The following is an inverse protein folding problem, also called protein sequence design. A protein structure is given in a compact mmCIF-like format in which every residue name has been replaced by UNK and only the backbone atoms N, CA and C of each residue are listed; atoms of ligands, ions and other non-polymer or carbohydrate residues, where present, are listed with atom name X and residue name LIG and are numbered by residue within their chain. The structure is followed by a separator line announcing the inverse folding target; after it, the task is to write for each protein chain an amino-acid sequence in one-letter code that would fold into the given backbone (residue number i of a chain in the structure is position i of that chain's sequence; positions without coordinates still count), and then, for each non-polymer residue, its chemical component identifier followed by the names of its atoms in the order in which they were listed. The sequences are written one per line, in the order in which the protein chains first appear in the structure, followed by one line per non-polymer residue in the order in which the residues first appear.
data_IF_214677507799
#
_entry.id   IF_214677507799
#
_cell.length_a   1.000
_cell.length_b   1.000
_cell.length_c   1.000
_cell.angle_alpha   90.00
_cell.angle_beta   90.00
_cell.angle_gamma   90.00
#
_symmetry.space_group_name_H-M   'P 1'
#
loop_
_entity.id
_entity.type
_entity.pdbx_description
1 polymer ?
#
# COMPACT_ATOMS: atom_id res chain seq x y z
N UNK A 1 2.28 -4.35 -3.46
CA UNK A 1 3.30 -3.68 -3.03
C UNK A 1 4.52 -3.69 -4.27
N UNK A 2 4.83 -4.48 -4.77
CA UNK A 2 5.76 -4.53 -5.48
C UNK A 2 5.82 -3.95 -6.97
N UNK A 3 4.27 -4.34 -7.52
CA UNK A 3 3.71 -3.23 -8.91
C UNK A 3 3.63 -1.74 -7.98
N UNK A 4 3.16 -1.18 -6.97
CA UNK A 4 3.03 -0.09 -6.89
C UNK A 4 4.79 0.18 -6.65
N UNK A 5 5.64 -0.19 -6.28
CA UNK A 5 7.51 0.09 -6.42
C UNK A 5 7.44 0.46 -7.99
N UNK A 6 7.56 -0.78 -8.88
CA UNK A 6 7.49 0.01 -10.40
C UNK A 6 6.99 1.03 -11.19
N UNK A 7 5.83 1.84 -10.46
CA UNK A 7 5.61 3.05 -11.17
C UNK A 7 4.05 2.86 -11.89
N UNK A 8 4.53 1.31 -12.31
CA UNK A 8 3.17 1.01 -13.58
C UNK A 8 1.60 1.40 -13.20
N UNK A 9 0.92 1.62 -13.98
CA UNK A 9 -0.55 1.74 -13.69
C UNK A 9 -1.42 1.04 -14.54
N UNK A 10 -0.67 0.06 -15.79
CA UNK A 10 -1.21 -1.20 -16.12
C UNK A 10 -1.19 -2.56 -15.28
N UNK A 11 -2.62 -2.93 -15.08
CA UNK A 11 -2.09 -4.22 -13.68
C UNK A 11 -1.55 -5.68 -14.52
N UNK A 12 -1.57 -5.44 -16.11
CA UNK A 12 -1.17 -6.95 -16.75
C UNK A 12 0.58 -7.07 -16.33
N UNK A 13 1.03 -5.64 -16.53
CA UNK A 13 2.87 -5.91 -16.11
C UNK A 13 3.03 -6.45 -14.79
N UNK A 14 2.46 -6.76 -13.98
CA UNK A 14 3.24 -7.16 -12.85
C UNK A 14 1.26 -7.43 -11.97
N UNK A 15 0.94 -6.94 -11.06
CA UNK A 15 -0.51 -7.60 -10.35
C UNK A 15 -1.36 -8.64 -10.86
N UNK A 16 -1.89 -8.62 -12.19
CA UNK A 16 -2.66 -9.54 -12.48
C UNK A 16 -2.03 -11.29 -12.72
N UNK A 17 -0.37 -11.25 -12.62
CA UNK A 17 -0.38 -12.30 -12.54
C UNK A 17 -0.49 -13.38 -11.29
N UNK A 18 -0.86 -12.66 -9.75
CA UNK A 18 -0.84 -12.58 -8.20
C UNK A 18 -2.28 -12.68 -8.00
N UNK A 19 -3.01 -11.84 -8.40
CA UNK A 19 -4.08 -11.63 -8.10
C UNK A 19 -5.15 -10.77 -8.94
N UNK A 20 -6.34 -11.07 -8.70
CA UNK A 20 -7.56 -10.48 -9.87
C UNK A 20 -8.02 -9.11 -9.30
N UNK A 21 -7.70 -8.63 -8.19
CA UNK A 21 -8.32 -7.98 -7.49
C UNK A 21 -8.60 -6.65 -7.94
N UNK A 22 -7.31 -6.07 -9.18
CA UNK A 22 -7.19 -5.02 -9.65
C UNK A 22 -7.97 -4.67 -10.90
N UNK A 23 -8.30 -5.97 -11.91
CA UNK A 23 -9.35 -6.04 -12.62
C UNK A 23 -10.71 -5.18 -12.61
N UNK A 24 -11.24 -5.05 -11.02
CA UNK A 24 -13.01 -4.54 -11.04
C UNK A 24 -12.45 -3.19 -11.24
N UNK A 25 -10.38 -2.48 -11.01
CA UNK A 25 -10.57 -0.75 -10.87
C UNK A 25 -10.10 -0.33 -12.56
N UNK A 26 -9.81 -1.47 -13.19
CA UNK A 26 -9.37 -1.08 -14.42
C UNK A 26 -10.31 -0.66 -15.30
N UNK A 27 -9.79 0.16 -16.31
CA UNK A 27 -10.79 1.49 -16.74
C UNK A 27 -10.63 0.50 -18.55
N UNK A 28 -11.59 0.72 -19.23
CA UNK A 28 -11.20 0.55 -20.53
C UNK A 28 -10.05 0.58 -21.24
N UNK A 29 -9.39 1.42 -21.13
CA UNK A 29 -7.98 1.44 -21.72
C UNK A 29 -7.11 0.96 -21.52
N UNK A 30 -7.25 -0.27 -20.19
CA UNK A 30 -6.43 -1.45 -19.33
C UNK A 30 -5.33 -0.92 -18.47
N UNK A 31 -5.78 0.42 -18.19
CA UNK A 31 -5.06 1.32 -16.92
C UNK A 31 -5.97 1.46 -15.76
N UNK A 32 -5.58 2.02 -14.51
CA UNK A 32 -5.77 2.30 -13.04
C UNK A 32 -5.14 3.68 -13.50
N UNK A 33 -6.31 4.43 -13.47
CA UNK A 33 -5.85 5.83 -13.04
C UNK A 33 -5.41 6.47 -11.50
N UNK A 34 -5.80 5.53 -10.68
CA UNK A 34 -5.26 5.72 -9.15
C UNK A 34 -4.88 4.97 -8.53
N UNK A 35 -3.69 4.08 -9.80
CA UNK A 35 -2.65 3.09 -9.07
C UNK A 35 -1.72 3.88 -8.51
N UNK A 36 -1.63 3.78 -7.31
CA UNK A 36 -0.33 4.14 -6.32
C UNK A 36 1.04 4.67 -6.33
N UNK A 37 1.26 3.37 -7.50
CA UNK A 37 2.66 3.74 -8.09
C UNK A 37 2.98 4.92 -9.12
N UNK A 38 2.05 4.56 -10.14
CA UNK A 38 1.85 5.99 -11.10
C UNK A 38 1.83 7.28 -10.23
N UNK A 39 0.98 7.24 -9.56
CA UNK A 39 0.70 8.50 -8.58
C UNK A 39 2.05 9.06 -8.08
N UNK A 40 2.54 8.27 -7.04
CA UNK A 40 3.86 8.74 -6.73
C UNK A 40 4.79 8.73 -7.74
N UNK A 41 5.35 7.77 -8.44
CA UNK A 41 6.25 8.13 -9.77
C UNK A 41 6.53 8.84 -10.59
N UNK A 42 4.87 9.24 -11.25
CA UNK A 42 5.13 9.82 -12.61
C UNK A 42 3.68 11.00 -12.72
N UNK A 43 3.17 10.73 -12.09
CA UNK A 43 1.56 11.76 -12.15
C UNK A 43 1.87 13.15 -12.10
N UNK A 44 2.50 12.98 -11.13
CA UNK A 44 3.09 14.66 -10.79
C UNK A 44 4.63 15.27 -11.45
N UNK A 45 4.60 14.79 -12.55
CA UNK A 45 6.29 14.41 -13.39
C UNK A 45 7.12 14.80 -12.29
N UNK A 46 7.21 13.78 -11.48
CA UNK A 46 8.47 13.91 -10.22
C UNK A 46 8.37 12.19 -9.73
N UNK A 47 9.64 11.99 -9.53
CA UNK A 47 9.35 10.54 -8.90
C UNK A 47 9.83 10.63 -7.16
N UNK A 48 8.39 11.02 -6.64
CA UNK A 48 8.47 11.53 -5.08
C UNK A 48 8.87 9.97 -4.57
N UNK A 49 9.07 8.87 -4.38
CA UNK A 49 9.60 7.67 -4.35
C UNK A 49 11.22 7.37 -3.85
N UNK A 50 11.27 7.85 -5.47
CA UNK A 50 12.82 7.40 -5.54
C UNK A 50 13.49 8.90 -4.98
N UNK A 51 13.01 10.12 -4.89
CA UNK A 51 13.58 11.00 -4.11
C UNK A 51 13.47 11.02 -2.81
N UNK A 52 12.02 10.50 -2.21
CA UNK A 52 12.35 10.30 -0.62
C UNK A 52 13.21 9.97 -0.54
N UNK A 53 13.76 8.47 -1.47
CA UNK A 53 15.36 7.76 -1.11
C UNK A 53 16.36 8.25 -1.17
N UNK A 54 16.80 8.95 -2.03
CA UNK A 54 17.94 10.02 -2.07
C UNK A 54 17.97 11.32 -1.17
N UNK A 55 16.82 11.66 -0.66
CA UNK A 55 16.76 12.84 0.05
C UNK A 55 17.10 12.38 1.75
N UNK A 56 16.38 10.87 2.21
CA UNK A 56 16.43 10.39 3.16
C UNK A 56 17.67 9.30 3.66
N UNK A 57 18.78 9.66 2.39
CA UNK A 57 20.21 9.00 2.09
C UNK A 57 21.32 10.14 2.73
N UNK A 58 20.89 11.32 2.03
CA UNK A 58 21.79 12.31 2.45
C UNK A 58 21.51 12.95 3.25
N UNK A 59 19.91 13.29 3.81
CA UNK A 59 19.58 13.81 5.01
C UNK A 59 18.75 13.03 5.83
N UNK A 60 19.07 11.92 6.80
CA UNK A 60 18.00 10.76 7.56
C UNK A 60 17.45 12.06 8.36
N UNK A 61 17.62 13.06 9.27
CA UNK A 61 17.08 13.65 10.15
C UNK A 61 15.73 14.53 9.39
N UNK A 62 16.15 14.60 7.78
CA UNK A 62 14.72 15.30 7.45
C UNK A 62 13.32 15.03 7.55
N UNK A 63 12.72 16.12 8.04
CA UNK A 63 10.85 16.08 8.01
C UNK A 63 10.20 16.18 6.73
N UNK A 64 10.95 16.39 5.32
CA UNK A 64 10.58 16.69 4.16
C UNK A 64 10.13 15.49 3.15
N UNK A 65 10.40 14.13 3.59
CA UNK A 65 10.24 12.86 3.10
C UNK A 65 8.68 12.81 3.28
N UNK A 66 7.97 13.65 2.12
CA UNK A 66 6.28 13.50 1.84
C UNK A 66 5.75 12.92 0.66
N UNK A 67 5.23 11.95 0.43
CA UNK A 67 4.64 11.59 -0.70
C UNK A 67 3.29 11.78 -0.66
N UNK A 68 2.73 12.20 -1.78
CA UNK A 68 1.49 12.44 -2.31
C UNK A 68 1.01 11.73 -3.28
N UNK A 69 -0.31 10.92 -3.25
CA UNK A 69 -1.38 10.47 -4.42
C UNK A 69 -2.59 11.45 -4.62
N UNK A 70 -3.14 11.87 -3.75
CA UNK A 70 -4.07 12.85 -4.03
C UNK A 70 -3.76 14.47 -5.22
N UNK A 71 -4.11 14.28 -6.30
CA UNK A 71 -4.33 15.52 -7.44
C UNK A 71 -5.46 16.84 -7.07
N UNK A 72 -5.51 17.31 -6.56
CA UNK A 72 -6.53 18.35 -5.99
C UNK A 72 -7.15 18.98 -7.58
N UNK A 73 -6.53 18.90 -8.94
CA UNK A 73 -6.62 19.51 -9.91
C UNK A 73 -7.44 18.34 -10.69
N UNK A 74 -7.31 16.82 -10.48
CA UNK A 74 -7.95 16.13 -10.88
C UNK A 74 -9.27 15.28 -9.89
N UNK A 75 -8.25 14.92 -8.58
CA UNK A 75 -9.67 14.01 -7.91
C UNK A 75 -10.27 15.04 -6.85
N UNK A 76 -11.50 14.58 -6.65
CA UNK A 76 -12.53 15.58 -5.96
C UNK A 76 -13.18 16.44 -6.53
N UNK A 77 -13.71 17.86 -5.52
CA UNK A 77 -14.42 18.50 -5.67
C UNK A 77 -14.05 19.81 -6.95
N UNK A 78 -14.00 19.46 -8.20
CA UNK A 78 -13.50 20.14 -9.04
C UNK A 78 -14.80 20.52 -10.10
N UNK A 79 -14.76 21.32 -10.93
CA UNK A 79 -16.12 21.82 -12.08
C UNK A 79 -16.25 21.26 -13.11
N UNK A 80 -15.42 19.91 -13.52
CA UNK A 80 -15.77 18.91 -14.48
C UNK A 80 -16.28 17.30 -13.89
N UNK A 81 -16.83 17.81 -12.85
CA UNK A 81 -17.65 16.55 -12.52
C UNK A 81 -17.44 15.06 -12.26
N UNK A 82 -16.56 15.05 -13.09
CA UNK A 82 -15.69 13.29 -13.27
C UNK A 82 -15.88 12.59 -12.01
N UNK A 83 -16.97 12.23 -11.69
CA UNK A 83 -17.11 10.85 -10.77
C UNK A 83 -15.94 10.09 -11.08
N UNK A 84 -14.84 9.96 -10.90
CA UNK A 84 -14.20 9.03 -10.92
C UNK A 84 -14.38 7.46 -10.42
N UNK A 85 -14.52 7.05 -11.25
CA UNK A 85 -14.58 4.80 -10.47
C UNK A 85 -13.86 4.62 -9.08
N UNK A 86 -12.43 5.54 -9.12
CA UNK A 86 -11.63 5.20 -8.17
C UNK A 86 -10.79 6.43 -8.08
N UNK A 87 -10.60 6.72 -6.71
CA UNK A 87 -9.65 7.58 -6.07
C UNK A 87 -8.87 7.34 -5.09
N UNK A 88 -7.28 7.79 -4.81
CA UNK A 88 -6.12 7.37 -4.15
C UNK A 88 -7.19 7.18 -2.58
N UNK A 89 -7.22 5.97 -1.76
CA UNK A 89 -7.95 6.07 -0.06
C UNK A 89 -6.71 6.70 0.67
N UNK A 90 -5.95 6.03 0.54
CA UNK A 90 -4.07 6.37 1.25
C UNK A 90 -3.67 7.77 0.24
N UNK A 91 -4.11 8.78 0.67
CA UNK A 91 -3.52 10.01 -0.12
C UNK A 91 -2.37 11.06 0.10
N UNK A 92 -1.37 10.70 1.42
CA UNK A 92 -0.37 10.67 1.83
C UNK A 92 0.38 10.04 2.45
N UNK A 93 1.76 9.80 2.84
CA UNK A 93 2.07 9.50 3.87
C UNK A 93 3.06 10.05 4.03
N UNK A 94 4.18 10.05 4.94
CA UNK A 94 5.49 10.64 5.72
C UNK A 94 6.70 9.19 6.22
N UNK A 95 7.83 9.91 5.79
CA UNK A 95 8.37 8.97 5.85
C UNK A 95 9.65 9.35 6.81
N UNK A 96 9.85 8.92 8.03
CA UNK A 96 10.74 9.85 8.95
C UNK A 96 12.01 8.64 9.62
N UNK A 97 13.15 9.09 9.81
CA UNK A 97 14.33 8.25 10.43
C UNK A 97 14.39 9.12 11.73
N UNK A 98 13.85 7.96 12.50
CA UNK A 98 14.76 8.56 14.26
C UNK A 98 15.13 7.39 14.72
N UNK A 99 16.25 7.67 15.74
CA UNK A 99 17.03 6.26 15.99
C UNK A 99 17.31 4.87 15.49
N UNK A 100 17.72 5.70 14.21
CA UNK A 100 18.23 4.54 13.06
C UNK A 100 17.02 3.65 12.99
N UNK A 101 15.79 4.11 12.67
CA UNK A 101 14.69 3.20 12.14
C UNK A 101 14.36 3.66 11.43
N UNK A 102 13.70 3.59 10.39
CA UNK A 102 12.53 3.90 9.43
C UNK A 102 11.29 3.73 9.98
N UNK A 103 10.38 5.21 10.29
CA UNK A 103 8.86 5.43 10.71
C UNK A 103 8.33 5.98 9.11
N UNK A 104 6.81 4.78 9.10
CA UNK A 104 6.06 5.62 8.17
C UNK A 104 4.39 6.23 8.64
N UNK A 105 4.29 6.88 8.96
CA UNK A 105 2.78 8.08 8.56
C UNK A 105 2.00 7.55 7.74
N UNK A 106 0.80 6.86 7.09
CA UNK A 106 0.40 6.68 6.63
C UNK A 106 -1.36 7.62 7.23
N UNK A 107 -2.35 8.59 5.72
CA UNK A 107 -3.38 9.16 6.23
C UNK A 107 -3.77 9.10 5.08
N UNK A 108 -5.22 7.97 5.62
CA UNK A 108 -6.12 7.63 4.64
C UNK A 108 -7.52 8.35 4.76
N UNK A 109 -8.56 8.68 3.68
CA UNK A 109 -9.59 9.41 3.92
C UNK A 109 -11.22 8.31 3.68
N UNK A 110 -10.58 7.48 3.71
CA UNK A 110 -11.67 6.68 3.50
C UNK A 110 -11.25 5.00 3.40
N UNK A 111 -11.29 4.01 4.19
CA UNK A 111 -10.65 2.99 4.54
C UNK A 111 -12.43 1.90 5.08
N UNK A 112 -12.63 1.09 3.42
CA UNK A 112 -13.36 -0.40 4.10
C UNK A 112 -12.73 -1.13 5.17
N UNK A 113 -13.30 -0.81 6.52
CA UNK A 113 -12.41 -2.05 7.36
C UNK A 113 -12.37 -3.47 6.95
N UNK A 114 -13.04 -3.91 6.26
CA UNK A 114 -13.25 -5.78 6.03
C UNK A 114 -12.41 -5.92 5.11
N UNK A 115 -12.48 -5.35 3.77
CA UNK A 115 -11.43 -5.23 2.90
C UNK A 115 -10.64 -4.53 2.78
N UNK A 116 -10.72 -3.11 2.80
CA UNK A 116 -9.20 -2.44 2.25
C UNK A 116 -8.33 -2.66 3.50
N UNK A 117 -8.93 -1.83 4.42
CA UNK A 117 -7.73 -1.81 5.60
C UNK A 117 -7.21 -2.88 6.07
N UNK A 118 -7.23 -4.00 5.90
CA UNK A 118 -6.38 -5.41 6.50
C UNK A 118 -5.32 -5.10 5.06
N UNK A 119 -5.78 -5.27 4.05
CA UNK A 119 -4.66 -4.81 2.80
C UNK A 119 -3.92 -3.58 2.87
N UNK A 120 -4.40 -2.37 3.29
CA UNK A 120 -3.87 -1.26 2.88
C UNK A 120 -2.57 -1.13 4.40
N UNK A 121 -2.88 -1.75 5.99
CA UNK A 121 -1.83 -1.94 6.46
C UNK A 121 -0.93 -2.82 6.49
N UNK A 122 -1.16 -3.93 5.78
CA UNK A 122 -0.51 -4.51 5.24
C UNK A 122 0.80 -4.38 4.21
N UNK A 123 -0.25 -4.03 3.32
CA UNK A 123 0.67 -3.04 2.08
C UNK A 123 2.08 -2.39 2.38
N UNK A 124 1.35 -1.15 3.32
CA UNK A 124 2.04 -0.25 4.06
C UNK A 124 3.37 -0.69 5.01
N UNK A 125 2.73 -1.63 5.64
CA UNK A 125 3.60 -2.26 6.69
C UNK A 125 4.86 -2.48 5.57
N UNK A 126 4.55 -3.22 4.67
CA UNK A 126 5.62 -4.00 3.56
C UNK A 126 6.59 -2.87 2.84
N UNK A 127 5.54 -1.52 2.73
CA UNK A 127 6.61 -0.36 2.22
C UNK A 127 7.88 -0.10 2.97
N UNK A 128 7.41 -0.35 4.55
CA UNK A 128 8.10 0.32 5.46
C UNK A 128 9.06 -0.58 5.47
N UNK A 129 9.32 -1.91 5.56
CA UNK A 129 10.37 -2.91 5.42
C UNK A 129 11.27 -2.72 4.64
N UNK A 130 10.48 -2.48 3.01
CA UNK A 130 11.65 -2.86 1.96
C UNK A 130 12.14 -0.99 1.81
N UNK A 131 11.92 0.04 2.28
CA UNK A 131 12.19 1.57 2.37
C UNK A 131 13.55 1.24 3.11
N UNK A 132 12.86 0.86 4.48
CA UNK A 132 14.18 0.86 5.42
C UNK A 132 15.45 -0.11 5.24
N UNK A 133 14.98 -1.49 4.51
CA UNK A 133 16.20 -1.94 3.66
C UNK A 133 17.00 -1.36 2.63
N UNK A 134 16.15 -0.60 1.88
CA UNK A 134 16.80 -0.23 1.22
C UNK A 134 17.70 1.58 1.41
N UNK A 135 17.20 1.83 3.13
CA UNK A 135 17.51 3.07 3.71
C UNK A 135 19.19 2.47 4.39
N UNK A 136 19.07 1.30 4.49
CA UNK A 136 20.20 0.29 5.36
C UNK A 136 20.01 0.94 7.01
N UNK A 137 18.48 0.93 7.10
CA UNK A 137 17.88 1.37 8.84
C UNK A 137 17.15 0.50 9.03
N UNK A 138 16.80 0.33 10.48
CA UNK A 138 15.70 -0.59 10.86
C UNK A 138 14.42 -0.45 10.84
N UNK A 139 13.67 -1.12 10.72
CA UNK A 139 11.87 -0.89 10.91
C UNK A 139 11.35 -0.56 12.22
N UNK A 140 10.90 1.01 11.87
CA UNK A 140 10.30 1.35 12.83
C UNK A 140 8.67 1.21 12.98
N UNK A 141 7.62 2.36 13.37
CA UNK A 141 6.52 2.26 13.57
C UNK A 141 5.73 2.36 12.23
N UNK A 142 4.94 1.64 11.57
CA UNK A 142 3.58 2.04 10.56
C UNK A 142 2.54 2.96 11.64
N UNK A 143 2.33 3.87 11.41
CA UNK A 143 0.75 5.03 12.14
C UNK A 143 0.04 4.76 11.04
N UNK A 144 -0.90 4.53 10.63
CA UNK A 144 -2.38 4.88 10.25
C UNK A 144 -3.26 5.62 10.86
N UNK A 145 -3.40 6.43 10.29
CA UNK A 145 -4.55 7.36 10.50
C UNK A 145 -6.00 7.05 9.51
N UNK A 146 -7.19 6.89 9.89
CA UNK A 146 -8.19 7.14 9.15
C UNK A 146 -9.07 8.06 9.49
N UNK A 147 -9.53 8.78 8.31
CA UNK A 147 -10.54 10.13 8.72
C UNK A 147 -12.26 9.54 8.59
N UNK A 148 -12.62 8.28 7.74
CA UNK A 148 -13.52 7.73 7.70
C UNK A 148 -13.55 6.18 7.71
N UNK A 149 -13.72 5.72 8.76
CA UNK A 149 -13.56 4.36 8.99
C UNK A 149 -14.67 3.43 8.42
N UNK A 150 -14.98 2.91 7.62
CA UNK A 150 -16.60 2.34 7.10
C UNK A 150 -16.70 0.46 7.19
N UNK A 151 -18.09 0.13 7.45
CA UNK A 151 -18.22 -0.79 7.29
C UNK A 151 -19.95 -1.47 5.98
N UNK A 152 -19.13 -1.43 5.24
CA UNK A 152 -20.56 -1.43 3.89
C UNK A 152 -21.76 -2.53 4.32
N UNK A 153 -22.76 -2.32 4.41
CA UNK A 153 -23.71 -3.05 4.63
C UNK A 153 -23.99 -4.36 4.61
N UNK A 154 -23.83 -5.12 3.26
CA UNK A 154 -23.26 -6.09 2.42
C UNK A 154 -22.19 -7.07 3.51
N UNK A 155 -21.55 -6.24 3.92
CA UNK A 155 -20.50 -6.91 5.19
C UNK A 155 -20.39 -6.83 6.20
N UNK A 156 -21.94 -6.48 7.11
CA UNK A 156 -22.24 -6.59 8.53
C UNK A 156 -21.95 -8.15 9.11
N UNK A 157 -22.86 -9.25 8.50
CA UNK A 157 -22.32 -10.17 9.03
C UNK A 157 -21.32 -10.92 9.30
N UNK A 158 -19.84 -10.36 7.88
CA UNK A 158 -18.66 -10.72 8.28
C UNK A 158 -18.10 -9.85 9.23
N UNK A 159 -18.50 -8.28 9.58
CA UNK A 159 -17.57 -7.50 10.87
C UNK A 159 -18.35 -8.11 12.27
N UNK A 160 -20.12 -8.96 12.00
CA UNK A 160 -20.06 -9.63 13.32
C UNK A 160 -18.80 -10.87 13.72
N UNK A 161 -18.89 -11.51 12.61
CA UNK A 161 -18.43 -13.24 12.82
C UNK A 161 -16.70 -12.84 13.14
N UNK A 162 -16.23 -11.86 12.25
CA UNK A 162 -14.65 -11.20 12.83
C UNK A 162 -14.32 -10.51 14.41
N UNK A 163 -15.56 -9.94 14.79
CA UNK A 163 -15.19 -9.34 16.06
C UNK A 163 -15.89 -10.43 17.15
N UNK A 164 -16.31 -11.58 16.87
CA UNK A 164 -16.41 -12.77 17.67
C UNK A 164 -16.02 -13.89 17.61
N UNK A 165 -14.54 -13.59 16.82
CA UNK A 165 -13.39 -14.95 16.57
C UNK A 165 -12.25 -14.45 17.53
N UNK A 166 -12.10 -15.12 18.28
CA UNK A 166 -10.62 -15.07 19.11
C UNK A 166 -9.37 -15.06 18.18
N UNK A 167 -8.30 -14.40 18.43
CA UNK A 167 -6.91 -14.47 17.65
C UNK A 167 -6.34 -14.53 18.48
N UNK A 168 -5.47 -16.17 18.55
CA UNK A 168 -4.23 -15.99 19.29
C UNK A 168 -2.79 -16.89 18.32
N UNK A 169 -2.99 -15.94 17.48
CA UNK A 169 -1.91 -16.18 16.43
C UNK A 169 -0.73 -15.12 17.04
N UNK A 170 0.05 -15.73 16.83
CA UNK A 170 1.98 -14.78 17.38
C UNK A 170 2.21 -14.02 16.05
N UNK A 171 2.84 -12.87 16.79
CA UNK A 171 3.30 -11.74 15.26
C UNK A 171 4.26 -12.51 14.83
N UNK A 172 3.98 -11.59 13.14
CA UNK A 172 4.30 -12.55 12.22
C UNK A 172 6.20 -11.17 12.37
N UNK A 173 6.86 -11.56 12.02
CA UNK A 173 8.54 -10.85 11.84
C UNK A 173 8.65 -10.74 10.35
N UNK A 174 8.75 -9.57 9.29
CA UNK A 174 9.48 -9.76 8.12
C UNK A 174 10.62 -8.58 8.10
N UNK A 175 11.64 -8.63 7.67
CA UNK A 175 12.54 -7.97 7.22
C UNK A 175 13.16 -8.10 6.08
N UNK A 176 13.08 -7.03 5.23
CA UNK A 176 13.40 -6.91 4.02
C UNK A 176 15.01 -6.68 3.84
N UNK A 177 14.98 -7.54 2.31
CA UNK A 177 16.57 -7.12 2.12
C UNK A 177 17.34 -5.61 1.31
N UNK A 178 18.64 -5.56 1.09
CA UNK A 178 18.72 -3.73 0.96
C UNK A 178 18.06 -4.04 -0.75
N UNK A 179 18.29 -5.10 -1.19
CA UNK A 179 18.19 -5.01 -2.65
C UNK A 179 16.42 -5.12 -3.17
N UNK A 180 16.16 -5.43 -2.27
CA UNK A 180 14.36 -5.84 -2.35
C UNK A 180 13.73 -4.58 -3.39
N UNK A 181 14.09 -3.48 -2.79
CA UNK A 181 13.79 -1.97 -3.62
C UNK A 181 14.08 -1.98 -5.40
N UNK A 182 15.31 -2.37 -5.42
CA UNK A 182 16.21 -2.69 -6.70
C UNK A 182 14.81 -3.37 -7.47
N UNK A 183 14.86 -4.16 -7.06
CA UNK A 183 14.59 -6.10 -7.89
C UNK A 183 12.99 -5.71 -7.80
N UNK A 184 12.08 -5.17 -6.83
CA UNK A 184 10.80 -4.76 -6.99
C UNK A 184 10.35 -3.09 -8.09
N UNK A 185 11.63 -2.25 -8.38
CA UNK A 185 11.32 -1.29 -9.57
C UNK A 185 11.90 -2.20 -10.69
N UNK A 186 12.36 -3.13 -10.77
CA UNK A 186 12.58 -3.94 -11.94
C UNK A 186 11.34 -5.00 -12.49
N UNK A 187 10.56 -4.92 -11.49
CA UNK A 187 9.35 -6.38 -11.37
C UNK A 187 9.86 -7.45 -11.52
N UNK A 188 11.02 -7.54 -10.82
CA UNK A 188 11.05 -9.07 -10.20
C UNK A 188 10.50 -9.62 -9.27
N UNK A 189 9.78 -10.71 -10.50
CA UNK A 189 8.34 -11.92 -9.71
C UNK A 189 8.73 -12.85 -9.14
N UNK A 190 9.80 -12.83 -8.53
CA UNK A 190 10.49 -13.87 -7.72
C UNK A 190 10.62 -13.39 -6.11
N UNK A 191 10.51 -11.91 -6.13
CA UNK A 191 10.43 -11.37 -4.73
C UNK A 191 8.52 -11.44 -4.35
N UNK A 192 7.95 -12.38 -4.77
CA UNK A 192 7.10 -12.78 -4.09
C UNK A 192 6.59 -14.03 -3.40
N UNK A 193 7.38 -14.76 -3.94
CA UNK A 193 7.62 -16.56 -3.62
C UNK A 193 9.01 -15.88 -1.98
N UNK A 194 9.28 -15.04 -2.31
CA UNK A 194 10.10 -14.89 -1.25
C UNK A 194 9.95 -13.73 0.03
N UNK A 195 8.94 -13.11 -0.45
CA UNK A 195 8.80 -12.37 0.78
C UNK A 195 7.27 -12.93 1.46
N UNK A 196 6.63 -13.93 0.70
CA UNK A 196 5.59 -14.85 0.82
C UNK A 196 6.50 -15.81 2.04
N UNK A 197 7.37 -16.53 1.39
CA UNK A 197 8.13 -17.78 2.29
C UNK A 197 8.76 -17.41 3.52
N UNK A 198 9.26 -16.31 3.73
CA UNK A 198 9.60 -15.79 4.86
C UNK A 198 8.82 -15.77 6.64
N UNK A 199 7.22 -15.66 6.08
CA UNK A 199 6.33 -15.48 7.10
C UNK A 199 5.52 -16.53 6.86
N UNK A 200 4.88 -17.55 5.73
CA UNK A 200 4.26 -18.59 5.46
C UNK A 200 4.24 -19.51 6.55
N UNK A 201 5.54 -19.95 7.13
CA UNK A 201 5.86 -21.18 8.31
C UNK A 201 4.92 -20.71 9.17
N UNK A 202 4.61 -19.28 9.94
CA UNK A 202 4.62 -18.89 10.76
C UNK A 202 2.61 -17.73 11.28
N UNK A 203 2.68 -18.13 9.45
CA UNK A 203 1.05 -17.55 9.33
C UNK A 203 0.18 -18.64 9.32
N UNK A 204 -0.78 -18.74 10.33
CA UNK A 204 -2.00 -19.65 10.70
C UNK A 204 -3.19 -18.46 11.11
N UNK A 205 -3.81 -18.29 10.25
CA UNK A 205 -4.83 -17.64 10.27
C UNK A 205 -6.08 -18.68 10.50
N UNK A 206 -7.28 -17.86 10.87
CA UNK A 206 -8.68 -18.83 10.93
C UNK A 206 -9.31 -18.88 9.33
N UNK A 207 -9.94 -20.20 9.27
CA UNK A 207 -10.81 -19.85 8.30
C UNK A 207 -10.77 -18.71 7.58
N UNK A 208 -10.40 -18.78 6.46
CA UNK A 208 -11.25 -17.21 5.82
C UNK A 208 -12.59 -17.00 5.09
N UNK A 209 -13.18 -16.00 5.75
CA UNK A 209 -14.26 -15.36 5.40
C UNK A 209 -14.51 -15.36 4.00
N UNK A 210 -15.43 -16.29 2.72
CA UNK A 210 -15.31 -15.61 1.21
C UNK A 210 -16.48 -15.34 0.88
N UNK A 211 -16.89 -15.20 -0.30
CA UNK A 211 -17.99 -14.38 -0.78
C UNK A 211 -18.25 -12.76 -0.81
N UNK A 212 -17.57 -12.22 0.13
CA UNK A 212 -16.98 -10.89 0.01
C UNK A 212 -17.05 -10.50 -1.78
N UNK A 213 -17.55 -8.71 -1.41
CA UNK A 213 -17.69 -8.13 -2.55
C UNK A 213 -17.07 -7.29 -2.24
N UNK A 214 -16.42 -6.32 -3.43
CA UNK A 214 -16.03 -5.70 -3.65
C UNK A 214 -16.92 -4.14 -3.57
N UNK A 215 -16.76 -3.20 -3.01
CA UNK A 215 -17.93 -2.28 -3.38
C UNK A 215 -16.72 -0.82 -3.72
N UNK A 216 -17.30 0.04 -5.04
CA UNK A 216 -16.96 0.44 -5.81
C UNK A 216 -17.66 1.96 -5.87
#
# INVERSE_FOLDING_TARGET
MIWFITGSRNPDDFVNKFTNIWKDFTEKDGTVTAAYGYRWRHHFGRDQLGELITHLKENPGSRHAVVVAWDPGDDGLGESGTTKKNVPCPYTFTANIINNKLHIHNIVRSNDMILGCPHDVAGFYLLLCILAGKLGVATGKLTHSISNAHIYDIHYDTAWELINRTNDHGPIYFTAQPDYFDRAEQGDETLVSEITGQFESRYAPMPALKGLKIVL
#
